data_IF_958778628739
#
_entry.id   IF_958778628739
#
_cell.length_a   1.000
_cell.length_b   1.000
_cell.length_c   1.000
_cell.angle_alpha   90.00
_cell.angle_beta   90.00
_cell.angle_gamma   90.00
#
_symmetry.space_group_name_H-M   'P 1'
#
loop_
_entity.id
_entity.type
_entity.pdbx_description
1 polymer ?
#
# COMPACT_ATOMS: atom_id res chain seq x y z
N UNK A 1 10.92 27.27 2.24
CA UNK A 1 9.39 27.23 2.62
C UNK A 1 8.77 26.03 2.96
N UNK A 2 9.37 25.13 2.51
CA UNK A 2 8.89 23.30 3.16
C UNK A 2 9.84 23.26 4.31
N UNK A 3 11.07 24.02 4.21
CA UNK A 3 12.07 23.72 5.42
C UNK A 3 11.44 24.61 6.86
N UNK A 4 10.55 25.57 6.57
CA UNK A 4 10.19 26.46 7.62
C UNK A 4 11.54 27.53 8.10
N UNK A 5 12.93 27.24 7.79
CA UNK A 5 13.94 27.75 8.06
C UNK A 5 14.85 27.47 6.71
N UNK A 6 16.17 27.85 7.17
CA UNK A 6 17.29 27.31 6.65
C UNK A 6 18.06 26.38 6.50
N UNK A 7 17.69 25.75 7.41
CA UNK A 7 17.92 23.57 7.71
C UNK A 7 17.06 22.78 8.21
N UNK A 8 17.34 21.59 8.02
CA UNK A 8 16.28 20.63 8.75
C UNK A 8 16.00 20.74 9.99
N UNK A 9 14.89 21.15 10.80
CA UNK A 9 14.68 21.31 12.48
C UNK A 9 13.48 20.98 12.72
N UNK A 10 12.98 21.22 13.90
CA UNK A 10 11.86 21.18 14.38
C UNK A 10 10.91 21.64 13.56
N UNK A 11 10.88 22.18 12.78
CA UNK A 11 9.59 23.02 12.11
C UNK A 11 9.69 21.64 10.66
N UNK A 12 10.78 21.52 10.17
CA UNK A 12 10.33 20.37 9.70
C UNK A 12 9.65 19.33 9.91
N UNK A 13 9.98 18.73 11.04
CA UNK A 13 9.63 17.40 11.38
C UNK A 13 8.46 17.38 11.90
N UNK A 14 7.61 18.58 12.91
CA UNK A 14 6.48 18.46 12.97
C UNK A 14 5.29 18.76 11.83
N UNK A 15 6.12 19.20 10.45
CA UNK A 15 5.23 19.21 9.25
C UNK A 15 5.28 18.23 8.75
N UNK A 16 6.29 17.35 8.84
CA UNK A 16 6.26 15.97 8.19
C UNK A 16 5.63 14.66 9.00
N UNK A 17 5.78 14.93 9.69
CA UNK A 17 4.39 14.09 10.87
C UNK A 17 2.94 14.52 10.53
N UNK A 18 2.45 15.98 10.30
CA UNK A 18 1.29 16.19 9.91
C UNK A 18 0.85 15.60 8.82
N UNK A 19 2.24 16.02 7.74
CA UNK A 19 1.79 15.50 6.33
C UNK A 19 1.64 13.63 6.48
N UNK A 20 2.55 13.09 6.89
CA UNK A 20 2.42 11.78 7.23
C UNK A 20 1.01 11.17 7.82
N UNK A 21 0.59 11.66 8.55
CA UNK A 21 -0.44 11.56 8.68
C UNK A 21 -1.47 11.96 8.02
N UNK A 22 -1.54 12.85 7.15
CA UNK A 22 -2.75 13.42 6.64
C UNK A 22 -2.90 12.09 4.95
N UNK A 23 -1.72 12.65 4.64
CA UNK A 23 -1.43 11.21 3.17
C UNK A 23 -2.39 9.91 2.91
N UNK A 24 -1.94 9.54 3.72
CA UNK A 24 -2.88 7.96 4.13
C UNK A 24 -4.28 8.21 3.86
N UNK A 25 -4.81 9.35 4.78
CA UNK A 25 -6.62 9.33 3.88
C UNK A 25 -6.63 9.93 2.84
N UNK A 26 -5.58 10.65 1.93
CA UNK A 26 -5.96 11.30 0.89
C UNK A 26 -5.89 9.94 -0.15
N UNK A 27 -5.31 8.94 0.20
CA UNK A 27 -4.91 7.83 -0.27
C UNK A 27 -6.24 7.03 -0.40
N UNK A 28 -6.88 7.34 0.77
CA UNK A 28 -8.23 6.25 0.49
C UNK A 28 -9.28 6.80 -0.66
N UNK A 29 -9.17 8.27 -0.89
CA UNK A 29 -9.95 8.58 -1.64
C UNK A 29 -9.80 8.34 -3.16
N UNK A 30 -8.49 8.36 -2.86
CA UNK A 30 -7.55 8.03 -4.90
C UNK A 30 -7.90 6.12 -4.78
N UNK A 31 -7.82 5.62 -3.85
CA UNK A 31 -8.20 4.24 -4.03
C UNK A 31 -9.67 3.71 -4.38
N UNK A 32 -10.79 4.90 -3.47
CA UNK A 32 -12.16 4.77 -4.18
C UNK A 32 -12.16 5.12 -5.54
N UNK A 33 -11.90 6.00 -6.03
CA UNK A 33 -11.69 6.62 -7.15
C UNK A 33 -11.10 5.71 -8.12
N UNK A 34 -10.13 5.09 -7.82
CA UNK A 34 -9.40 3.73 -8.78
C UNK A 34 -10.76 2.73 -8.64
N UNK A 35 -10.80 2.14 -7.61
CA UNK A 35 -11.76 1.01 -7.94
C UNK A 35 -13.16 1.51 -8.35
N UNK A 36 -14.05 2.73 -8.47
CA UNK A 36 -14.89 3.30 -9.22
C UNK A 36 -14.79 3.14 -10.12
N UNK A 37 -13.75 3.41 -11.21
CA UNK A 37 -13.30 3.65 -12.62
C UNK A 37 -12.92 1.89 -13.07
N UNK A 38 -12.19 1.03 -11.98
CA UNK A 38 -12.22 -0.56 -12.25
C UNK A 38 -13.66 -1.18 -12.11
N UNK A 39 -14.91 -1.12 -11.73
CA UNK A 39 -15.70 -1.32 -11.47
C UNK A 39 -16.58 -0.68 -13.10
N UNK A 40 -16.86 0.38 -13.54
CA UNK A 40 -17.15 0.71 -14.49
C UNK A 40 -16.68 0.01 -15.94
N UNK A 41 -15.35 0.07 -15.98
CA UNK A 41 -15.19 -0.58 -17.01
C UNK A 41 -14.18 -2.15 -17.23
N UNK A 42 -14.44 -2.83 -16.04
CA UNK A 42 -14.37 -3.97 -15.42
C UNK A 42 -12.56 -4.65 -15.72
N UNK A 43 -12.22 -5.68 -15.31
CA UNK A 43 -10.97 -6.12 -14.99
C UNK A 43 -10.28 -6.79 -16.60
N UNK A 44 -8.76 -5.97 -16.71
CA UNK A 44 -8.42 -7.01 -18.31
C UNK A 44 -8.17 -8.64 -17.54
N UNK A 45 -7.65 -9.20 -18.88
CA UNK A 45 -7.48 -10.86 -18.55
C UNK A 45 -6.35 -10.94 -19.09
N UNK A 46 -5.46 -12.25 -19.09
CA UNK A 46 -4.02 -12.04 -20.00
C UNK A 46 -4.09 -12.58 -21.10
N UNK A 47 -5.01 -12.75 -21.93
CA UNK A 47 -5.14 -13.09 -23.37
C UNK A 47 -5.65 -11.53 -23.71
N UNK A 48 -6.15 -10.70 -23.14
CA UNK A 48 -6.41 -9.03 -23.40
C UNK A 48 -7.80 -9.08 -24.37
N UNK A 49 -8.37 -10.19 -24.64
CA UNK A 49 -9.62 -10.11 -24.95
C UNK A 49 -10.73 -9.85 -24.42
N UNK A 50 -12.11 -10.17 -24.78
CA UNK A 50 -13.18 -9.34 -24.39
C UNK A 50 -13.84 -10.65 -23.58
N UNK A 51 -14.14 -10.48 -22.28
CA UNK A 51 -13.96 -11.33 -21.31
C UNK A 51 -15.28 -11.51 -20.88
N UNK A 52 -16.58 -10.63 -21.42
CA UNK A 52 -17.66 -10.54 -21.04
C UNK A 52 -18.29 -11.96 -20.96
N UNK A 53 -17.86 -12.70 -21.94
CA UNK A 53 -18.95 -13.98 -22.60
C UNK A 53 -18.39 -15.64 -21.78
N UNK A 54 -17.05 -15.24 -20.81
CA UNK A 54 -16.56 -16.33 -19.75
C UNK A 54 -16.67 -15.74 -18.43
N UNK A 55 -17.53 -14.30 -17.90
CA UNK A 55 -17.19 -13.92 -15.98
C UNK A 55 -18.07 -15.14 -15.46
N UNK A 56 -17.12 -15.07 -14.18
CA UNK A 56 -17.14 -15.65 -12.89
C UNK A 56 -17.81 -14.86 -11.85
N UNK A 57 -18.62 -14.90 -11.01
CA UNK A 57 -18.41 -14.09 -9.99
C UNK A 57 -17.58 -13.87 -9.00
N UNK A 58 -17.62 -12.64 -8.18
CA UNK A 58 -15.94 -12.76 -7.48
C UNK A 58 -16.29 -13.63 -6.25
N UNK A 59 -17.50 -13.83 -5.70
CA UNK A 59 -17.55 -15.04 -4.44
C UNK A 59 -17.96 -16.19 -5.65
N UNK A 60 -17.59 -17.30 -5.54
CA UNK A 60 -16.47 -17.57 -4.21
C UNK A 60 -15.00 -17.55 -5.06
N UNK A 61 -15.21 -17.41 -5.86
CA UNK A 61 -13.44 -17.74 -6.90
C UNK A 61 -12.48 -16.94 -6.45
N UNK A 62 -12.73 -15.26 -6.82
CA UNK A 62 -11.50 -14.34 -6.20
C UNK A 62 -11.51 -14.55 -5.06
N UNK A 63 -12.34 -14.19 -4.11
CA UNK A 63 -12.64 -13.92 -2.75
C UNK A 63 -11.32 -14.89 -2.09
N UNK A 64 -11.39 -16.40 -2.50
CA UNK A 64 -11.02 -17.84 -1.92
C UNK A 64 -9.16 -17.27 -2.11
N UNK A 65 -9.13 -17.15 -3.36
CA UNK A 65 -7.41 -16.73 -4.31
C UNK A 65 -7.40 -15.74 -3.30
N UNK A 66 -7.97 -14.76 -3.43
CA UNK A 66 -7.30 -13.30 -2.58
C UNK A 66 -6.97 -13.58 -0.74
N UNK A 67 -8.15 -14.40 -0.26
CA UNK A 67 -7.96 -15.56 1.27
C UNK A 67 -6.24 -16.01 1.46
N UNK A 68 -6.05 -16.77 0.25
CA UNK A 68 -4.50 -17.57 -0.11
C UNK A 68 -3.51 -16.34 -0.11
N UNK A 69 -3.76 -15.75 -0.93
CA UNK A 69 -2.68 -14.58 -1.15
C UNK A 69 -2.55 -13.83 -0.13
N UNK A 70 -3.37 -13.31 0.72
CA UNK A 70 -3.11 -12.47 1.96
C UNK A 70 -2.35 -13.24 2.89
N UNK A 71 -3.14 -14.60 3.20
CA UNK A 71 -2.21 -15.56 4.29
C UNK A 71 -0.36 -15.97 3.93
N UNK A 72 -0.39 -16.11 2.55
CA UNK A 72 1.19 -16.09 2.35
C UNK A 72 1.72 -14.84 2.42
N UNK A 73 1.10 -13.13 2.52
CA UNK A 73 1.70 -12.48 2.47
C UNK A 73 2.03 -12.45 3.77
N UNK A 74 1.30 -12.47 5.00
CA UNK A 74 1.11 -12.44 6.10
C UNK A 74 2.19 -13.47 6.73
N UNK A 75 2.80 -14.99 6.31
CA UNK A 75 3.50 -15.01 6.47
C UNK A 75 4.75 -14.86 6.13
N UNK A 76 4.95 -14.35 5.27
CA UNK A 76 5.96 -13.71 4.64
C UNK A 76 6.34 -12.23 5.44
N UNK A 77 5.55 -11.65 5.87
CA UNK A 77 5.83 -10.36 6.66
C UNK A 77 5.71 -10.97 8.39
N UNK A 78 5.34 -11.98 8.67
CA UNK A 78 5.47 -12.16 10.32
C UNK A 78 7.09 -13.09 10.42
N UNK A 79 7.58 -13.47 8.99
CA UNK A 79 9.41 -13.64 9.20
C UNK A 79 10.25 -12.36 9.21
N UNK A 80 9.58 -10.96 8.51
CA UNK A 80 10.67 -9.96 8.73
C UNK A 80 10.06 -9.36 10.18
N UNK A 81 9.27 -9.28 11.01
CA UNK A 81 8.71 -8.97 12.06
C UNK A 81 9.19 -9.60 12.98
N UNK A 82 8.82 -10.93 13.20
CA UNK A 82 9.84 -12.04 14.46
C UNK A 82 10.98 -12.26 14.42
N UNK A 83 11.42 -13.28 13.24
CA UNK A 83 12.40 -13.69 13.03
C UNK A 83 13.50 -13.07 12.60
N UNK A 84 13.87 -11.58 11.60
CA UNK A 84 14.77 -10.91 11.10
C UNK A 84 14.12 -9.56 11.32
N UNK A 85 13.78 -8.49 12.29
CA UNK A 85 13.06 -7.55 11.82
C UNK A 85 13.97 -6.49 11.27
N UNK A 86 15.59 -6.50 11.30
CA UNK A 86 16.05 -5.60 10.89
C UNK A 86 16.93 -5.79 9.42
N UNK A 87 16.82 -6.93 9.18
CA UNK A 87 16.96 -7.16 7.38
C UNK A 87 17.07 -5.77 6.54
N UNK A 88 15.43 -5.41 6.74
CA UNK A 88 15.51 -4.25 5.89
C UNK A 88 15.90 -2.92 6.58
N UNK A 89 16.47 -2.93 7.68
CA UNK A 89 16.54 -1.62 8.15
C UNK A 89 18.20 -1.54 8.11
N UNK A 90 18.58 0.30 8.07
CA UNK A 90 19.59 0.57 7.72
C UNK A 90 20.18 0.92 9.54
N UNK A 91 21.16 0.85 9.99
CA UNK A 91 21.84 0.46 11.33
C UNK A 91 22.32 1.90 11.52
N UNK A 92 22.38 2.82 10.27
CA UNK A 92 22.45 4.53 11.03
C UNK A 92 21.55 4.91 11.58
N UNK A 93 20.43 4.30 11.53
CA UNK A 93 19.43 4.57 11.32
C UNK A 93 18.77 4.37 13.35
N UNK A 94 19.62 4.28 13.92
CA UNK A 94 19.82 3.79 15.33
C UNK A 94 20.47 5.02 15.95
N UNK A 95 21.81 5.68 15.08
CA UNK A 95 22.05 6.46 15.67
C UNK A 95 21.06 7.97 15.61
N UNK A 96 21.80 8.87 16.75
CA UNK A 96 20.80 10.26 16.47
C UNK A 96 21.52 11.55 15.45
N UNK A 97 20.41 11.96 14.68
CA UNK A 97 20.56 12.15 13.45
C UNK A 97 21.48 13.68 13.84
#
# INVERSE_FOLDING_TARGET
>A
LAWGGYSVGDATLNRFYSFHFLLPFLMLVVMGGHLSLLHEFGSSNPLGLDSRISMVPFYPYYLYSDILGLSLWMMMSSYFVFLNPYVLSDALNYEEA
#
